data_IF_597960300601
#
_entry.id   IF_597960300601
#
_cell.length_a   1.000
_cell.length_b   1.000
_cell.length_c   1.000
_cell.angle_alpha   90.00
_cell.angle_beta   90.00
_cell.angle_gamma   90.00
#
_symmetry.space_group_name_H-M   'P 1'
#
loop_
_entity.id
_entity.type
_entity.pdbx_description
1 polymer ?
#
# COMPACT_ATOMS: atom_id res chain seq x y z
N UNK A 1 10.60 2.30 -0.09
CA UNK A 1 11.08 2.14 -1.31
C UNK A 1 9.93 2.28 -2.52
N UNK A 2 10.34 3.11 -3.33
CA UNK A 2 9.22 3.42 -4.39
C UNK A 2 9.82 2.95 -5.99
N UNK A 3 9.20 2.04 -6.31
CA UNK A 3 9.67 1.78 -7.87
C UNK A 3 9.58 2.79 -8.63
N UNK A 4 9.85 2.83 -10.36
CA UNK A 4 9.48 3.32 -11.59
C UNK A 4 8.17 2.98 -11.42
N UNK A 5 7.58 4.20 -12.12
CA UNK A 5 6.50 4.18 -12.55
C UNK A 5 4.95 4.55 -11.60
N UNK A 6 5.28 4.42 -9.89
CA UNK A 6 4.62 4.52 -9.46
C UNK A 6 4.13 6.21 -8.98
N UNK A 7 3.07 6.30 -8.58
CA UNK A 7 2.66 7.45 -8.49
C UNK A 7 2.20 7.12 -6.71
N UNK A 8 2.53 8.57 -5.99
CA UNK A 8 1.74 8.65 -4.88
C UNK A 8 1.26 9.70 -5.25
N UNK A 9 0.10 9.83 -4.36
CA UNK A 9 -1.00 10.89 -4.84
C UNK A 9 -0.57 12.32 -3.30
N UNK A 10 -1.59 13.48 -3.75
CA UNK A 10 -1.16 14.81 -2.49
C UNK A 10 -1.33 14.11 -1.56
N UNK A 11 -1.19 14.35 0.33
CA UNK A 11 -1.39 14.16 1.19
C UNK A 11 -1.20 12.72 1.89
N UNK A 12 -0.85 11.91 0.97
CA UNK A 12 -0.38 10.06 1.21
C UNK A 12 0.62 10.07 2.12
N UNK A 13 0.79 9.62 3.06
CA UNK A 13 1.93 8.50 4.07
C UNK A 13 2.41 7.73 4.13
N UNK A 14 3.57 7.23 3.48
CA UNK A 14 4.22 6.12 3.35
C UNK A 14 5.25 5.82 4.68
N UNK A 15 5.18 4.92 5.22
CA UNK A 15 5.94 4.50 6.16
C UNK A 15 6.33 2.87 5.94
N UNK A 16 7.81 2.40 6.19
CA UNK A 16 8.54 1.35 6.11
C UNK A 16 8.15 0.79 4.61
N UNK A 17 7.79 1.29 3.44
CA UNK A 17 6.64 0.49 2.64
C UNK A 17 7.63 0.21 1.29
N UNK A 18 7.46 -1.10 0.29
CA UNK A 18 7.80 -1.28 -0.74
C UNK A 18 6.98 -1.70 -1.77
N UNK A 19 6.99 0.04 -2.24
CA UNK A 19 6.14 0.21 -3.59
C UNK A 19 5.83 0.03 -4.91
N UNK A 20 5.53 -1.11 -5.37
CA UNK A 20 5.72 -1.95 -6.67
C UNK A 20 5.65 -1.38 -7.77
N UNK A 21 6.48 -1.33 -9.14
CA UNK A 21 6.69 -0.58 -10.24
C UNK A 21 4.66 -0.34 -10.59
N UNK A 22 4.45 1.03 -11.72
CA UNK A 22 3.03 1.21 -11.71
C UNK A 22 1.89 1.48 -10.92
N UNK A 23 2.17 1.52 -9.67
CA UNK A 23 1.31 1.44 -8.73
C UNK A 23 0.89 2.69 -8.34
N UNK A 24 -0.48 2.81 -7.72
CA UNK A 24 -1.23 4.26 -7.99
C UNK A 24 -1.94 3.94 -5.91
N UNK A 25 -0.69 5.33 -5.05
CA UNK A 25 -1.43 5.03 -4.06
C UNK A 25 -2.16 6.68 -3.83
N UNK A 26 -3.49 6.42 -3.80
CA UNK A 26 -4.26 7.25 -4.01
C UNK A 26 -4.17 8.76 -2.40
N UNK A 27 -5.10 9.56 -2.97
CA UNK A 27 -4.45 10.84 -2.11
C UNK A 27 -4.90 10.65 -0.60
N UNK A 28 -4.39 11.25 0.03
CA UNK A 28 -4.16 11.53 2.05
C UNK A 28 -4.11 9.56 2.13
N UNK A 29 -3.72 8.53 1.78
CA UNK A 29 -3.75 6.98 1.64
C UNK A 29 -2.73 7.10 2.48
N UNK A 30 -2.66 5.91 3.59
CA UNK A 30 -1.73 5.66 4.88
C UNK A 30 -1.65 4.43 4.46
N UNK A 31 0.03 3.97 4.10
CA UNK A 31 0.36 3.13 3.71
C UNK A 31 1.54 3.01 5.03
N UNK A 32 1.58 1.49 5.48
CA UNK A 32 2.31 0.94 6.53
C UNK A 32 2.35 1.69 7.72
N UNK A 33 1.36 2.25 8.16
CA UNK A 33 0.82 3.06 9.06
C UNK A 33 0.63 2.24 10.59
N UNK A 34 0.77 2.62 11.88
CA UNK A 34 1.10 1.96 13.03
C UNK A 34 -0.27 0.73 12.96
N UNK A 35 -0.16 -0.50 13.56
CA UNK A 35 -1.31 -1.13 13.77
C UNK A 35 -2.22 -0.81 14.63
N UNK A 36 -3.35 -0.80 14.43
CA UNK A 36 -4.78 -0.25 15.20
C UNK A 36 -4.94 -1.52 15.74
N UNK A 37 -6.02 -1.20 16.85
CA UNK A 37 -6.64 -1.99 17.84
C UNK A 37 -8.03 -2.63 16.58
N UNK A 38 -7.75 -4.10 16.56
CA UNK A 38 -8.73 -5.35 16.02
C UNK A 38 -7.83 -5.52 14.67
N UNK A 39 -6.86 -4.90 14.24
CA UNK A 39 -6.08 -5.18 12.83
C UNK A 39 -5.44 -6.68 13.30
N UNK A 40 -5.82 -7.31 11.89
CA UNK A 40 -5.45 -8.67 11.74
C UNK A 40 -4.40 -8.85 10.48
N UNK A 41 -3.31 -9.08 10.89
CA UNK A 41 -2.02 -8.92 10.16
C UNK A 41 -1.11 -9.89 10.04
N UNK A 42 -0.98 -10.53 9.00
CA UNK A 42 -0.31 -12.00 8.72
C UNK A 42 1.21 -11.17 8.36
N UNK A 43 2.34 -10.86 9.22
CA UNK A 43 3.32 -10.77 9.12
C UNK A 43 4.83 -11.00 8.90
N UNK A 44 4.21 -12.14 9.01
CA UNK A 44 5.48 -13.12 9.15
C UNK A 44 6.28 -13.73 7.96
N UNK A 45 5.72 -12.83 7.13
CA UNK A 45 6.62 -12.74 5.55
C UNK A 45 7.41 -11.04 5.40
N UNK A 46 7.03 -10.25 6.06
CA UNK A 46 7.29 -8.99 5.84
C UNK A 46 7.73 -7.95 7.32
N UNK A 47 7.97 -8.71 8.36
CA UNK A 47 8.11 -8.17 9.28
C UNK A 47 7.10 -7.05 9.78
N UNK A 48 8.04 -6.38 9.80
CA UNK A 48 7.40 -4.37 9.90
C UNK A 48 7.05 -3.90 8.84
N UNK A 49 7.43 -4.26 7.35
CA UNK A 49 7.64 -3.79 6.16
C UNK A 49 6.06 -3.69 5.38
N UNK A 50 5.78 -2.91 5.12
CA UNK A 50 4.64 -3.00 4.24
C UNK A 50 4.77 -3.66 2.72
N UNK A 51 4.16 -4.29 2.06
CA UNK A 51 4.67 -4.36 0.29
C UNK A 51 3.35 -3.83 -0.55
N UNK A 52 3.71 -3.25 -1.44
CA UNK A 52 1.89 -3.08 -2.82
C UNK A 52 3.18 -3.69 -3.61
N UNK A 53 2.03 -4.60 -4.30
CA UNK A 53 2.59 -5.27 -5.44
C UNK A 53 2.63 -4.17 -6.75
N UNK A 54 3.22 -4.65 -7.65
CA UNK A 54 3.17 -3.81 -8.89
C UNK A 54 1.98 -3.71 -9.67
N UNK A 55 1.34 -2.84 -10.58
CA UNK A 55 0.09 -2.53 -10.73
C UNK A 55 -1.31 -2.26 -10.01
N UNK A 56 -1.11 -2.01 -8.73
CA UNK A 56 -1.92 -1.89 -7.67
C UNK A 56 -2.23 -0.81 -7.70
N UNK A 57 -3.53 -0.20 -7.64
CA UNK A 57 -3.82 1.55 -7.34
C UNK A 57 -4.84 0.98 -5.99
N UNK A 58 -4.69 1.96 -5.33
CA UNK A 58 -5.36 2.12 -3.68
C UNK A 58 -5.81 3.35 -3.85
N UNK A 59 -7.12 3.43 -3.33
CA UNK A 59 -8.27 3.94 -3.32
C UNK A 59 -7.46 5.21 -2.42
N UNK A 60 -8.50 6.81 -2.22
CA UNK A 60 -7.96 7.67 -1.55
C UNK A 60 -8.07 7.33 -0.39
N UNK A 61 -7.48 8.09 0.88
CA UNK A 61 -7.79 7.16 2.21
C UNK A 61 -7.78 6.05 2.44
N UNK A 62 -7.23 4.95 1.97
CA UNK A 62 -6.97 3.75 1.95
C UNK A 62 -5.76 3.84 3.25
N UNK A 63 -6.23 3.14 4.28
CA UNK A 63 -4.96 2.86 5.14
C UNK A 63 -4.79 1.14 5.18
N UNK A 64 -3.19 1.16 4.72
CA UNK A 64 -2.58 -0.19 4.93
C UNK A 64 -1.59 -0.01 6.34
N UNK A 65 -2.36 -1.43 7.51
CA UNK A 65 -1.01 -1.11 8.34
C UNK A 65 0.20 -1.47 7.87
N UNK A 66 0.85 -1.81 8.91
CA UNK A 66 3.10 -2.15 8.95
C UNK A 66 2.80 -3.54 8.31
N UNK A 67 3.29 -4.38 7.64
CA UNK A 67 3.58 -6.02 8.08
C UNK A 67 2.63 -6.72 7.35
N UNK A 68 1.58 -5.77 6.13
CA UNK A 68 0.74 -6.12 5.68
C UNK A 68 1.28 -6.08 3.68
N UNK A 69 0.89 -7.44 2.95
CA UNK A 69 0.82 -6.96 1.44
C UNK A 69 0.33 -6.80 0.90
N UNK A 70 -0.26 -5.75 -0.04
CA UNK A 70 -1.30 -5.14 -0.65
C UNK A 70 -1.17 -6.14 -2.20
N UNK A 71 -1.97 -6.73 -2.26
CA UNK A 71 -2.09 -7.18 -3.92
C UNK A 71 -3.41 -6.79 -4.70
N UNK A 72 -3.72 -7.16 -5.51
CA UNK A 72 -5.00 -7.17 -6.40
C UNK A 72 -6.30 -7.56 -5.67
N UNK A 73 -6.17 -8.67 -4.84
CA UNK A 73 -7.21 -9.16 -4.17
C UNK A 73 -7.51 -8.93 -3.23
N UNK A 74 -6.58 -7.96 -2.07
CA UNK A 74 -6.56 -7.70 -0.64
C UNK A 74 -6.86 -6.10 -0.21
N UNK A 75 -5.99 -5.14 -1.31
CA UNK A 75 -6.31 -3.88 -0.85
C UNK A 75 -6.01 -2.70 -2.11
N UNK A 76 -6.15 -3.14 -3.18
CA UNK A 76 -6.38 -2.35 -4.34
C UNK A 76 -6.84 -3.05 -5.83
N UNK A 77 -7.24 -2.18 -6.61
CA UNK A 77 -8.12 -2.96 -7.79
C UNK A 77 -6.62 -2.45 -8.69
N UNK A 78 -7.14 -3.39 -9.82
CA UNK A 78 -6.12 -3.32 -10.87
C UNK A 78 -5.83 -1.92 -11.26
N UNK A 79 -4.73 -1.23 -12.11
CA UNK A 79 -4.82 -0.01 -12.39
C UNK A 79 -5.57 0.15 -13.68
N UNK A 80 -5.65 -0.96 -14.55
CA UNK A 80 -6.03 -1.22 -16.04
C UNK A 80 -7.40 -0.42 -16.45
N UNK A 81 -8.23 0.30 -15.13
CA UNK A 81 -10.03 1.22 -15.51
C UNK A 81 -9.56 2.48 -15.33
N UNK A 82 -8.30 2.57 -16.67
CA UNK A 82 -8.54 4.41 -16.67
C UNK A 82 -8.50 4.82 -18.92
#
# INVERSE_FOLDING_TARGET
>A
MIFPGAIVRSGSKVYQAIVGENSEIGENAVIGGPLRLGDTVDNSLTGTITLVGNDICMQPETYLPQGTVATENVAGGKCDDK
#
